data_IF_636135870658
#
_entry.id   IF_636135870658
#
_cell.length_a   1.000
_cell.length_b   1.000
_cell.length_c   1.000
_cell.angle_alpha   90.00
_cell.angle_beta   90.00
_cell.angle_gamma   90.00
#
_symmetry.space_group_name_H-M   'P 1'
#
loop_
_entity.id
_entity.type
_entity.pdbx_description
1 polymer ?
#
# COMPACT_ATOMS: atom_id res chain seq x y z
N UNK A 1 3.01 -0.19 16.24
CA UNK A 1 1.77 -0.91 15.80
C UNK A 1 2.67 -0.77 14.61
N UNK A 2 1.75 -2.00 13.72
CA UNK A 2 2.25 -2.64 12.61
C UNK A 2 1.92 -1.58 11.47
N UNK A 3 2.61 -1.09 10.72
CA UNK A 3 1.48 -0.92 9.53
C UNK A 3 1.79 -1.11 8.33
N UNK A 4 0.28 -0.94 7.57
CA UNK A 4 0.91 -1.87 6.43
C UNK A 4 -0.06 -0.56 5.33
N UNK A 5 0.94 -0.60 4.22
CA UNK A 5 0.09 -0.43 3.38
C UNK A 5 -0.13 -0.29 1.65
N UNK A 6 -1.77 -0.49 1.90
CA UNK A 6 -2.70 -0.64 0.97
C UNK A 6 -3.15 0.14 -0.18
N UNK A 7 -2.25 -0.78 -1.75
CA UNK A 7 -2.32 0.04 -2.71
C UNK A 7 -3.48 -0.75 -3.69
N UNK A 8 -4.44 0.11 -3.54
CA UNK A 8 -6.26 -0.80 -3.99
C UNK A 8 -6.57 0.70 -4.92
N UNK A 9 -7.15 0.35 -5.88
CA UNK A 9 -7.46 1.42 -6.68
C UNK A 9 -9.51 1.61 -6.53
N UNK A 10 -9.64 -0.11 -5.96
CA UNK A 10 -10.97 -0.12 -5.79
C UNK A 10 -11.46 -0.05 -4.24
N UNK A 11 -12.40 1.26 -4.33
CA UNK A 11 -12.75 1.56 -3.17
C UNK A 11 -13.35 0.40 -2.42
N UNK A 12 -14.16 0.08 -2.49
CA UNK A 12 -14.82 -0.96 -1.23
C UNK A 12 -13.94 -2.23 -1.47
N UNK A 13 -13.13 -2.69 -2.01
CA UNK A 13 -11.92 -3.67 -1.72
C UNK A 13 -10.86 -3.11 -0.68
N UNK A 14 -10.70 -1.51 -0.75
CA UNK A 14 -9.82 -1.12 -0.20
C UNK A 14 -10.34 -0.58 1.84
N UNK A 15 -11.78 -0.15 1.00
CA UNK A 15 -12.36 -0.20 2.34
C UNK A 15 -12.47 -1.70 3.55
N UNK A 16 -13.19 -2.49 3.04
CA UNK A 16 -12.88 -4.24 3.34
C UNK A 16 -11.89 -4.12 4.26
N UNK A 17 -10.52 -4.24 3.59
CA UNK A 17 -9.40 -4.56 4.03
C UNK A 17 -9.15 -3.51 5.00
N UNK A 18 -9.08 -2.65 4.81
CA UNK A 18 -8.62 -1.28 6.19
C UNK A 18 -9.54 -1.75 7.72
N UNK A 19 -10.75 -2.16 7.31
CA UNK A 19 -11.96 -2.31 8.09
C UNK A 19 -11.02 -3.29 8.55
N UNK A 20 -11.07 -4.40 7.96
CA UNK A 20 -10.88 -5.89 8.69
C UNK A 20 -9.21 -6.05 9.45
N UNK A 21 -8.27 -5.45 8.99
CA UNK A 21 -7.10 -5.73 9.29
C UNK A 21 -7.21 -4.56 10.09
N UNK A 22 -7.63 -3.19 10.38
CA UNK A 22 -7.44 -2.56 11.57
C UNK A 22 -8.31 -2.98 12.77
N UNK A 23 -9.53 -3.98 12.46
CA UNK A 23 -9.78 -4.53 13.67
C UNK A 23 -8.66 -5.35 14.40
N UNK A 24 -7.74 -6.02 13.51
CA UNK A 24 -6.43 -7.24 14.40
C UNK A 24 -5.43 -5.80 14.95
N UNK A 25 -6.02 -4.93 15.16
CA UNK A 25 -4.88 -3.77 15.53
C UNK A 25 -4.06 -3.13 14.54
N UNK A 26 -3.76 -3.55 12.92
CA UNK A 26 -2.82 -2.82 12.19
C UNK A 26 -3.25 -1.56 11.98
N UNK A 27 -2.08 -0.55 11.80
CA UNK A 27 -2.37 0.55 11.19
C UNK A 27 -2.20 0.60 9.74
N UNK A 28 -3.36 1.06 9.11
CA UNK A 28 -3.73 0.76 7.67
C UNK A 28 -3.66 2.37 6.93
N UNK A 29 -2.40 2.61 5.88
CA UNK A 29 -3.11 3.73 4.85
C UNK A 29 -3.33 2.96 3.29
N UNK A 30 -4.12 3.61 2.92
CA UNK A 30 -4.72 3.69 1.35
C UNK A 30 -4.07 3.90 0.74
N UNK A 31 -3.25 3.72 -0.70
CA UNK A 31 -3.35 4.42 -1.38
C UNK A 31 -4.29 4.24 -2.75
N UNK A 32 -4.68 4.99 -3.59
CA UNK A 32 -5.59 4.50 -4.65
C UNK A 32 -5.04 4.54 -5.67
N UNK A 33 -3.39 4.69 -5.71
CA UNK A 33 -2.83 5.23 -7.26
C UNK A 33 -1.56 4.44 -7.03
N UNK A 34 -0.36 3.69 -7.72
CA UNK A 34 0.94 4.03 -7.45
C UNK A 34 1.78 4.91 -7.34
N UNK A 35 1.32 6.03 -7.94
CA UNK A 35 2.59 7.55 -7.29
C UNK A 35 1.86 8.10 -5.59
N UNK A 36 0.56 8.09 -5.44
CA UNK A 36 0.12 8.09 -4.43
C UNK A 36 1.07 7.08 -3.48
N UNK A 37 1.10 5.82 -3.54
CA UNK A 37 1.69 4.79 -2.55
C UNK A 37 3.36 4.79 -2.36
N UNK A 38 3.86 5.39 -3.82
CA UNK A 38 5.15 5.97 -3.66
C UNK A 38 5.28 6.87 -2.32
N UNK A 39 4.59 8.25 -2.62
CA UNK A 39 4.47 9.37 -1.74
C UNK A 39 4.06 8.81 -0.02
N UNK A 40 3.25 8.52 -0.05
CA UNK A 40 2.86 8.17 1.20
C UNK A 40 3.46 6.80 1.70
N UNK A 41 4.36 5.82 1.57
CA UNK A 41 5.41 4.94 1.80
C UNK A 41 6.69 6.52 2.24
N UNK A 42 7.41 7.18 1.52
CA UNK A 42 7.92 7.77 1.57
C UNK A 42 7.98 8.71 3.10
N UNK A 43 6.85 9.49 2.92
CA UNK A 43 6.02 9.65 4.30
C UNK A 43 5.88 9.71 5.41
N UNK A 44 5.63 8.34 5.53
CA UNK A 44 5.55 7.40 6.46
C UNK A 44 5.89 6.03 6.77
N UNK A 45 6.14 5.47 5.87
CA UNK A 45 6.77 4.02 5.79
C UNK A 45 5.97 3.41 5.95
N UNK A 46 6.08 1.53 6.02
CA UNK A 46 5.39 0.26 6.36
C UNK A 46 6.20 -0.47 6.75
N UNK A 47 5.44 -1.26 7.31
CA UNK A 47 6.14 -2.80 8.01
C UNK A 47 5.47 -3.67 7.03
N UNK A 48 4.46 -3.80 6.21
CA UNK A 48 4.08 -4.62 4.62
C UNK A 48 3.31 -3.60 3.87
N UNK A 49 3.50 -4.08 2.76
CA UNK A 49 2.75 -3.58 1.48
C UNK A 49 2.34 -4.89 0.99
N UNK A 50 0.45 -4.21 0.98
CA UNK A 50 -0.32 -5.01 0.17
C UNK A 50 -0.76 -4.55 -1.55
N UNK A 51 0.00 -4.73 -2.48
CA UNK A 51 0.14 -4.18 -3.74
C UNK A 51 -0.59 -5.05 -4.69
N UNK A 52 -1.86 -3.92 -5.53
CA UNK A 52 -2.22 -4.35 -6.17
C UNK A 52 -1.80 -4.53 -7.96
N UNK A 53 -1.53 -5.40 -8.80
CA UNK A 53 -0.75 -5.12 -10.30
C UNK A 53 -1.00 -5.02 -11.05
N UNK A 54 -3.19 -4.21 -11.48
CA UNK A 54 -3.76 -3.59 -12.10
C UNK A 54 -4.09 -2.35 -11.22
N UNK A 55 -3.22 -1.68 -11.23
CA UNK A 55 -3.38 0.03 -10.96
C UNK A 55 -3.71 0.56 -12.28
N UNK A 56 -4.46 1.88 -11.92
CA UNK A 56 -4.44 2.87 -13.22
C UNK A 56 -2.74 3.63 -13.40
N UNK A 57 -2.74 4.07 -13.91
CA UNK A 57 -1.58 4.92 -14.05
C UNK A 57 0.08 4.19 -13.70
N UNK A 58 0.74 4.33 -12.93
CA UNK A 58 1.91 3.81 -12.20
C UNK A 58 1.38 2.63 -12.18
N UNK A 59 1.94 1.31 -12.89
CA UNK A 59 1.72 0.32 -12.82
C UNK A 59 2.07 -0.59 -11.26
N UNK A 60 1.66 -1.73 -10.72
CA UNK A 60 2.06 -2.40 -9.60
C UNK A 60 3.35 -2.68 -9.41
N UNK A 61 3.68 -3.13 -10.36
CA UNK A 61 5.19 -3.83 -10.88
C UNK A 61 6.26 -2.40 -11.12
N UNK A 62 6.05 -1.67 -11.35
CA UNK A 62 6.94 -0.35 -10.86
C UNK A 62 6.60 0.35 -9.55
N UNK A 63 5.57 0.80 -9.03
CA UNK A 63 5.69 0.77 -7.54
C UNK A 63 6.58 -0.27 -6.82
N UNK A 64 6.23 -1.76 -7.09
CA UNK A 64 7.09 -2.25 -6.47
C UNK A 64 9.02 -2.31 -6.79
N UNK A 65 9.29 -2.00 -8.05
CA UNK A 65 10.21 -1.63 -8.05
C UNK A 65 11.22 -0.07 -7.24
N UNK A 66 10.09 0.67 -7.13
CA UNK A 66 10.54 2.33 -6.53
C UNK A 66 10.38 1.53 -5.10
N UNK A 67 9.78 1.18 -4.75
CA UNK A 67 9.61 0.86 -3.04
C UNK A 67 10.87 0.09 -2.66
N UNK A 68 11.75 -0.98 -3.91
CA UNK A 68 12.13 -2.13 -3.44
C UNK A 68 13.50 -0.96 -3.65
N UNK A 69 13.50 0.40 -4.42
CA UNK A 69 14.88 1.14 -3.75
C UNK A 69 15.11 1.78 -2.24
N UNK A 70 14.23 2.15 -1.71
CA UNK A 70 13.87 2.62 -0.34
C UNK A 70 14.27 1.56 0.42
N UNK A 71 13.61 0.28 0.81
CA UNK A 71 13.45 -1.08 1.55
C UNK A 71 13.20 -2.15 1.45
N UNK A 72 13.66 -2.80 2.05
CA UNK A 72 13.40 -4.18 1.80
C UNK A 72 11.95 -4.52 2.25
N UNK A 73 11.42 -3.91 2.70
CA UNK A 73 9.46 -4.34 3.02
C UNK A 73 9.21 -4.97 2.48
N UNK A 74 8.15 -6.46 3.41
CA UNK A 74 7.27 -7.15 2.57
C UNK A 74 6.42 -6.45 1.58
N UNK A 75 6.33 -7.09 0.22
CA UNK A 75 5.08 -6.34 -0.75
C UNK A 75 4.33 -7.37 -1.16
#
# INVERSE_FOLDING_TARGET
MTRILVVEDEESFSEALAYLLGKEGFDIVVADTGTAAVELFDKHGADLVLLDLMLPGLSGTEVCKQLRTRSAVPI
#
